data_IF_198189856010
#
_entry.id   IF_198189856010
#
_cell.length_a   1.000
_cell.length_b   1.000
_cell.length_c   1.000
_cell.angle_alpha   90.00
_cell.angle_beta   90.00
_cell.angle_gamma   90.00
#
_symmetry.space_group_name_H-M   'P 1'
#
loop_
_entity.id
_entity.type
_entity.pdbx_description
1 polymer ?
#
# COMPACT_ATOMS: atom_id res chain seq x y z
N UNK A 1 -21.79 -55.16 -32.66
CA UNK A 1 -21.84 -53.51 -32.60
C UNK A 1 -21.07 -53.36 -33.75
N UNK A 2 -21.92 -52.22 -34.47
CA UNK A 2 -21.36 -51.45 -35.93
C UNK A 2 -19.78 -50.74 -35.41
N UNK A 3 -18.52 -50.57 -36.14
CA UNK A 3 -17.83 -49.91 -35.68
C UNK A 3 -18.03 -48.12 -36.03
N UNK A 4 -18.84 -48.02 -36.91
CA UNK A 4 -19.65 -46.57 -37.20
C UNK A 4 -20.57 -45.93 -35.64
N UNK A 5 -21.36 -46.91 -35.23
CA UNK A 5 -22.11 -46.52 -33.79
C UNK A 5 -21.17 -46.26 -32.93
N UNK A 6 -19.46 -46.87 -32.79
CA UNK A 6 -18.62 -46.73 -31.58
C UNK A 6 -17.62 -45.33 -31.84
N UNK A 7 -17.98 -44.75 -33.51
CA UNK A 7 -17.50 -43.37 -33.44
C UNK A 7 -18.47 -42.41 -33.06
N UNK A 8 -19.60 -42.85 -33.19
CA UNK A 8 -20.03 -41.31 -33.18
C UNK A 8 -20.43 -41.21 -31.59
N UNK A 9 -20.58 -42.30 -30.64
CA UNK A 9 -21.01 -42.35 -29.37
C UNK A 9 -19.36 -41.41 -28.57
N UNK A 10 -18.27 -41.69 -29.19
CA UNK A 10 -16.66 -40.58 -28.44
C UNK A 10 -17.09 -40.27 -28.95
N UNK A 11 -17.54 -39.01 -30.17
CA UNK A 11 -17.36 -38.22 -30.26
C UNK A 11 -18.90 -37.07 -29.64
N UNK A 12 -19.63 -37.74 -29.29
CA UNK A 12 -20.36 -36.97 -28.58
C UNK A 12 -19.99 -36.68 -27.04
N UNK A 13 -18.99 -37.35 -26.70
CA UNK A 13 -17.90 -37.54 -25.17
C UNK A 13 -16.87 -36.12 -25.48
N UNK A 14 -16.65 -35.89 -26.61
CA UNK A 14 -15.49 -34.95 -26.95
C UNK A 14 -15.79 -33.28 -26.64
N UNK A 15 -17.16 -33.54 -27.13
CA UNK A 15 -18.07 -31.81 -26.65
C UNK A 15 -18.35 -31.71 -25.61
N UNK A 16 -18.25 -32.62 -24.24
CA UNK A 16 -18.80 -32.68 -22.83
C UNK A 16 -17.87 -31.75 -22.23
N UNK A 17 -16.25 -31.42 -22.65
CA UNK A 17 -15.37 -31.14 -21.71
C UNK A 17 -14.71 -29.89 -22.11
N UNK A 18 -15.38 -28.89 -22.76
CA UNK A 18 -15.29 -27.41 -22.40
C UNK A 18 -15.73 -27.11 -20.99
N UNK A 19 -14.79 -26.95 -20.05
CA UNK A 19 -14.84 -26.09 -18.99
C UNK A 19 -14.32 -24.92 -19.53
N UNK A 20 -15.33 -23.82 -19.14
CA UNK A 20 -14.33 -22.40 -19.61
C UNK A 20 -14.38 -22.04 -18.09
N UNK A 21 -13.16 -22.64 -17.41
CA UNK A 21 -12.74 -21.72 -16.41
C UNK A 21 -12.95 -20.45 -16.40
N UNK A 22 -14.11 -20.18 -16.28
CA UNK A 22 -14.38 -18.57 -15.71
C UNK A 22 -13.27 -18.14 -14.90
N UNK A 23 -11.94 -17.20 -15.22
CA UNK A 23 -11.12 -16.50 -15.13
C UNK A 23 -10.95 -16.09 -13.75
N UNK A 24 -10.89 -16.53 -12.95
CA UNK A 24 -11.19 -16.65 -11.55
C UNK A 24 -10.95 -14.79 -11.29
N UNK A 25 -12.19 -14.15 -10.35
CA UNK A 25 -11.88 -12.43 -10.68
C UNK A 25 -10.89 -11.90 -9.68
N UNK A 26 -9.23 -11.87 -10.41
CA UNK A 26 -8.13 -11.20 -10.03
C UNK A 26 -8.49 -10.34 -8.88
N UNK A 27 -9.11 -10.06 -7.80
CA UNK A 27 -8.75 -8.94 -6.98
C UNK A 27 -7.27 -8.49 -6.64
N UNK A 28 -6.85 -7.30 -7.51
CA UNK A 28 -5.73 -7.16 -6.60
C UNK A 28 -5.88 -6.35 -5.22
N UNK A 29 -4.64 -6.75 -4.65
CA UNK A 29 -4.65 -6.09 -3.08
C UNK A 29 -3.68 -5.38 -3.14
N UNK A 30 -4.00 -4.33 -2.62
CA UNK A 30 -2.10 -3.02 -2.50
C UNK A 30 -2.49 -2.86 -1.11
N UNK A 31 -1.47 -3.12 -0.68
CA UNK A 31 -1.00 -3.00 1.10
C UNK A 31 0.15 -1.01 1.11
N UNK A 32 -0.66 -0.73 1.90
CA UNK A 32 0.15 0.67 2.10
C UNK A 32 1.10 0.47 3.66
N UNK A 33 2.47 0.09 3.13
CA UNK A 33 3.29 0.46 4.61
C UNK A 33 3.94 1.51 4.86
N UNK A 34 4.23 1.89 6.04
CA UNK A 34 5.13 3.22 6.42
C UNK A 34 5.16 3.26 7.78
N UNK A 35 5.54 4.08 8.47
CA UNK A 35 6.23 4.11 9.86
C UNK A 35 5.76 5.33 10.63
N UNK A 36 5.71 5.64 11.37
CA UNK A 36 5.61 6.94 12.67
C UNK A 36 6.90 6.87 13.78
N UNK A 37 7.54 8.12 13.93
CA UNK A 37 8.75 8.17 14.52
C UNK A 37 8.63 9.57 15.04
N UNK A 38 9.25 9.70 16.23
CA UNK A 38 9.44 10.41 17.09
C UNK A 38 11.17 11.18 16.80
N UNK A 39 10.57 12.26 16.22
CA UNK A 39 11.76 12.88 16.27
C UNK A 39 12.65 13.98 17.10
N UNK A 40 12.82 13.64 18.00
CA UNK A 40 12.83 13.92 19.50
C UNK A 40 13.89 15.15 19.56
N UNK A 41 14.86 15.51 17.98
CA UNK A 41 15.92 16.72 18.06
C UNK A 41 14.85 17.79 17.37
N UNK A 42 13.59 16.98 17.14
CA UNK A 42 13.05 18.34 15.81
C UNK A 42 14.03 18.84 14.47
N UNK A 43 14.58 17.96 14.13
CA UNK A 43 15.53 18.34 12.86
C UNK A 43 14.96 18.19 11.63
N UNK A 44 13.28 17.71 11.45
CA UNK A 44 12.36 17.34 10.30
C UNK A 44 13.15 16.39 9.85
N UNK A 45 13.73 15.35 10.60
CA UNK A 45 14.45 13.81 9.50
C UNK A 45 14.88 13.28 10.54
N UNK A 46 15.21 11.68 10.38
CA UNK A 46 14.98 10.55 11.31
C UNK A 46 16.58 10.73 11.26
N UNK A 47 17.11 10.84 12.81
CA UNK A 47 18.16 10.68 13.74
C UNK A 47 18.73 9.68 14.51
N UNK A 48 20.25 9.97 15.02
CA UNK A 48 20.07 8.75 15.69
C UNK A 48 19.46 8.84 17.75
N UNK A 49 19.12 10.25 18.04
CA UNK A 49 17.68 9.91 18.71
C UNK A 49 16.35 9.37 18.28
N UNK A 50 16.13 9.58 16.78
CA UNK A 50 14.86 9.36 17.15
C UNK A 50 14.11 7.75 17.15
N UNK A 51 13.03 7.57 17.47
CA UNK A 51 12.46 6.51 18.13
C UNK A 51 11.48 5.79 17.04
N UNK A 52 10.78 4.70 16.98
CA UNK A 52 9.73 4.44 16.27
C UNK A 52 8.56 4.58 17.46
N UNK A 53 7.03 5.04 17.01
CA UNK A 53 6.29 5.42 17.75
C UNK A 53 5.01 3.97 17.70
N UNK A 54 4.94 2.80 18.48
CA UNK A 54 4.57 1.80 18.49
C UNK A 54 2.70 2.15 18.86
N UNK A 55 1.79 1.84 18.15
CA UNK A 55 0.23 2.13 18.88
C UNK A 55 0.21 3.61 18.63
N UNK A 56 1.10 4.45 17.88
CA UNK A 56 0.65 5.57 17.21
C UNK A 56 -1.07 5.41 15.75
N UNK A 57 -1.58 6.33 15.97
CA UNK A 57 -2.33 5.99 14.77
C UNK A 57 -2.78 7.25 13.49
N UNK A 58 -2.72 6.88 12.69
CA UNK A 58 -2.55 7.62 11.33
C UNK A 58 -3.77 7.65 10.61
N UNK A 59 -4.61 8.86 10.27
CA UNK A 59 -5.27 8.56 9.26
C UNK A 59 -5.05 9.27 8.11
N UNK A 60 -4.93 7.82 6.91
CA UNK A 60 -4.12 8.16 5.80
C UNK A 60 -5.69 8.05 4.96
N UNK A 61 -6.07 9.49 3.91
CA UNK A 61 -6.69 9.45 3.16
C UNK A 61 -6.11 9.72 2.02
N UNK A 62 -6.72 8.65 0.80
CA UNK A 62 -6.12 8.13 -0.14
C UNK A 62 -6.92 8.51 -1.27
N UNK A 63 -6.78 10.03 -2.48
CA UNK A 63 -7.60 9.55 -3.83
C UNK A 63 -6.65 8.98 -4.97
N UNK A 64 -7.46 7.87 -5.12
CA UNK A 64 -6.68 7.10 -6.63
C UNK A 64 -7.49 7.67 -7.52
N UNK A 65 -6.41 7.85 -8.57
CA UNK A 65 -6.97 7.83 -10.33
C UNK A 65 -6.13 7.13 -10.74
N UNK A 66 -6.93 6.15 -11.39
CA UNK A 66 -6.39 5.17 -11.92
C UNK A 66 -6.75 5.74 -13.78
N UNK A 67 -5.31 5.51 -14.52
CA UNK A 67 -5.48 5.30 -16.20
C UNK A 67 -4.77 4.37 -16.53
N UNK A 68 -5.34 3.60 -17.43
CA UNK A 68 -5.71 2.00 -17.64
C UNK A 68 -5.52 2.44 -19.37
N UNK A 69 -4.18 2.38 -19.62
CA UNK A 69 -3.78 2.21 -21.21
C UNK A 69 -5.07 0.76 -21.76
N UNK A 70 -5.63 0.61 -22.63
CA UNK A 70 -6.43 -0.69 -23.31
C UNK A 70 -5.36 -1.83 -23.28
N UNK A 71 -4.28 -2.36 -22.73
CA UNK A 71 -3.06 -3.29 -22.89
C UNK A 71 -2.97 -3.46 -21.56
N UNK A 72 -2.02 -4.96 -21.44
CA UNK A 72 -1.91 -5.66 -20.93
C UNK A 72 -0.62 -5.10 -19.89
N UNK A 73 -0.11 -4.79 -18.76
CA UNK A 73 0.52 -4.83 -17.71
C UNK A 73 0.79 -3.53 -16.98
N UNK A 74 0.76 -2.74 -17.27
CA UNK A 74 1.13 -0.91 -16.81
C UNK A 74 -0.41 0.18 -16.27
N UNK A 75 -0.74 -0.28 -15.32
CA UNK A 75 -2.07 1.00 -14.75
C UNK A 75 -0.59 2.40 -14.08
N UNK A 76 -1.18 2.94 -14.56
CA UNK A 76 -0.58 4.42 -13.80
C UNK A 76 -1.50 4.65 -12.79
N UNK A 77 -1.30 4.90 -11.71
CA UNK A 77 -2.24 5.18 -10.26
C UNK A 77 -1.51 6.24 -9.93
N UNK A 78 -2.05 7.77 -9.97
CA UNK A 78 -2.25 8.60 -9.44
C UNK A 78 -2.67 8.86 -7.98
N UNK A 79 -1.81 9.03 -6.58
CA UNK A 79 -2.76 8.87 -5.68
C UNK A 79 -2.38 10.50 -4.74
N UNK A 80 -3.29 11.26 -4.92
CA UNK A 80 -3.45 12.65 -4.13
C UNK A 80 -3.31 12.29 -2.35
N UNK A 81 -2.40 12.13 -1.38
CA UNK A 81 -1.70 11.44 -0.05
C UNK A 81 -2.47 12.92 0.82
N UNK A 82 -3.54 13.30 1.27
CA UNK A 82 -3.59 14.03 2.07
C UNK A 82 -3.52 13.69 4.07
N UNK A 83 -2.93 13.65 4.95
CA UNK A 83 -2.52 13.84 6.06
C UNK A 83 -3.70 14.44 6.73
N UNK A 84 -5.06 13.90 6.90
CA UNK A 84 -5.79 14.90 7.96
C UNK A 84 -4.87 15.13 9.23
N UNK A 85 -5.43 15.88 10.00
CA UNK A 85 -4.88 16.45 11.64
C UNK A 85 -5.32 16.01 12.35
N UNK A 86 -6.38 14.53 11.82
CA UNK A 86 -6.44 13.56 12.82
C UNK A 86 -5.04 12.72 12.82
N UNK A 87 -3.80 12.94 13.51
CA UNK A 87 -2.73 11.94 14.01
C UNK A 87 -2.68 12.19 15.61
N UNK A 88 -2.89 10.75 15.83
CA UNK A 88 -2.93 10.74 17.89
C UNK A 88 -1.01 10.23 17.83
N UNK A 89 -0.35 10.44 18.96
CA UNK A 89 0.81 9.92 19.27
C UNK A 89 0.34 8.71 20.42
N UNK A 90 0.77 7.84 20.53
CA UNK A 90 0.67 6.67 21.89
C UNK A 90 1.65 7.74 23.22
N UNK A 91 2.80 8.35 22.70
CA UNK A 91 3.76 8.67 23.69
C UNK A 91 3.22 10.54 24.38
N UNK A 92 3.12 10.87 25.28
CA UNK A 92 2.84 11.66 26.13
C UNK A 92 4.79 12.93 25.80
N UNK A 93 5.55 12.37 25.60
CA UNK A 93 6.93 13.37 25.70
C UNK A 93 6.79 13.61 24.14
N UNK A 94 6.24 12.73 23.19
CA UNK A 94 6.22 13.27 21.79
C UNK A 94 4.67 13.19 21.03
N UNK A 95 4.26 14.37 20.92
CA UNK A 95 2.99 14.69 21.22
C UNK A 95 2.87 15.69 19.75
N UNK A 96 3.67 16.38 19.48
CA UNK A 96 3.28 17.51 18.55
C UNK A 96 3.66 17.17 17.05
N UNK A 97 2.76 17.12 15.93
CA UNK A 97 3.17 16.59 14.60
C UNK A 97 3.95 17.35 13.84
N UNK A 98 5.16 17.09 13.52
CA UNK A 98 6.10 17.48 12.57
C UNK A 98 5.54 17.86 11.38
N UNK A 99 5.21 17.25 10.63
CA UNK A 99 4.74 18.16 9.10
C UNK A 99 3.38 17.39 8.72
N UNK A 100 2.50 18.05 8.48
CA UNK A 100 0.92 18.20 8.06
C UNK A 100 0.37 17.59 6.68
N UNK A 101 1.31 17.79 5.72
CA UNK A 101 1.17 17.29 4.22
C UNK A 101 2.28 16.46 3.48
N UNK A 102 2.23 15.24 3.06
CA UNK A 102 3.19 15.04 2.07
C UNK A 102 2.03 14.09 0.90
N UNK A 103 2.11 15.01 -0.48
CA UNK A 103 1.96 14.44 -1.52
C UNK A 103 2.63 13.70 -2.18
N UNK A 104 3.08 12.53 -2.51
CA UNK A 104 3.59 11.96 -3.21
C UNK A 104 2.94 10.98 -4.30
N UNK A 105 3.16 11.59 -5.50
CA UNK A 105 2.98 10.68 -6.98
C UNK A 105 3.63 9.31 -6.70
N UNK A 106 3.29 8.02 -7.58
CA UNK A 106 3.44 6.78 -7.03
C UNK A 106 3.49 5.99 -8.46
N UNK A 107 4.04 5.51 -8.81
CA UNK A 107 4.05 4.52 -9.43
C UNK A 107 3.98 2.65 -9.56
N UNK A 108 3.29 2.12 -9.25
CA UNK A 108 2.81 0.77 -8.78
C UNK A 108 3.26 -0.24 -9.90
N UNK A 109 3.99 -1.37 -9.56
CA UNK A 109 4.46 -2.30 -10.02
C UNK A 109 4.44 -3.84 -9.54
N UNK A 110 3.56 -4.25 -9.98
CA UNK A 110 3.25 -5.72 -9.29
C UNK A 110 4.29 -6.76 -9.21
N UNK A 111 4.81 -7.19 -8.46
CA UNK A 111 5.97 -8.06 -7.99
C UNK A 111 5.56 -9.88 -8.18
N UNK A 112 3.86 -10.06 -8.04
CA UNK A 112 3.49 -11.52 -8.17
C UNK A 112 2.21 -11.02 -8.48
N UNK A 113 1.54 -12.13 -8.95
CA UNK A 113 -0.17 -12.13 -8.94
C UNK A 113 -1.05 -11.27 -7.91
N UNK A 114 -1.58 -10.90 -8.27
CA UNK A 114 -2.29 -10.01 -7.15
C UNK A 114 -2.14 -9.04 -6.11
N UNK A 115 -0.70 -8.72 -5.91
CA UNK A 115 0.04 -7.88 -4.85
C UNK A 115 1.03 -6.81 -5.40
N UNK A 116 -0.16 -6.15 -5.06
CA UNK A 116 0.98 -4.28 -4.81
C UNK A 116 1.16 -3.99 -3.53
N UNK A 117 2.76 -3.64 -3.25
CA UNK A 117 3.19 -3.15 -1.69
C UNK A 117 3.59 -1.73 -1.90
N UNK A 118 3.18 -0.98 -1.91
CA UNK A 118 3.24 0.58 -1.14
C UNK A 118 4.36 1.19 -0.56
N UNK A 119 5.11 2.05 -0.38
CA UNK A 119 5.65 2.13 0.89
C UNK A 119 5.25 3.84 1.28
N UNK A 120 4.89 4.50 1.86
CA UNK A 120 5.12 6.04 2.35
C UNK A 120 6.11 6.37 2.83
N UNK A 121 6.32 7.55 2.64
CA UNK A 121 7.34 8.57 3.54
C UNK A 121 6.36 8.82 4.79
N UNK A 122 7.73 8.28 5.46
CA UNK A 122 7.43 8.48 7.22
C UNK A 122 6.82 9.44 7.85
N UNK A 123 5.76 9.27 8.91
CA UNK A 123 5.39 10.46 9.71
C UNK A 123 6.19 10.68 10.95
N UNK A 124 5.83 12.34 11.66
CA UNK A 124 6.78 12.31 12.29
C UNK A 124 5.97 13.37 13.33
N UNK A 125 6.35 12.82 14.42
CA UNK A 125 6.04 13.44 15.57
C UNK A 125 7.23 13.75 16.75
N UNK A 126 7.37 14.80 17.25
CA UNK A 126 8.24 15.67 17.68
C UNK A 126 7.74 16.15 19.53
N UNK A 127 8.90 16.43 20.47
CA UNK A 127 8.44 17.15 21.86
C UNK A 127 7.75 18.26 21.33
N UNK A 128 7.02 18.68 22.41
CA UNK A 128 7.00 19.61 22.69
C UNK A 128 7.61 20.88 23.02
N UNK A 129 9.42 19.69 23.84
CA UNK A 129 10.61 20.81 23.84
C UNK A 129 11.35 20.05 23.72
N UNK A 130 12.52 20.33 23.44
CA UNK A 130 13.70 19.81 22.62
C UNK A 130 14.74 19.39 23.91
N UNK A 131 15.20 18.78 24.33
CA UNK A 131 16.14 18.30 24.91
C UNK A 131 17.59 18.86 24.94
N UNK A 132 18.17 19.82 24.71
CA UNK A 132 19.89 20.42 24.19
C UNK A 132 20.83 20.03 24.80
N UNK A 133 20.62 18.68 26.12
CA UNK A 133 21.45 17.96 26.60
C UNK A 133 21.51 16.74 25.57
N UNK A 134 20.71 16.27 25.39
CA UNK A 134 20.37 15.37 24.45
C UNK A 134 20.90 15.40 22.68
N UNK A 135 20.58 16.66 22.02
CA UNK A 135 19.99 17.33 20.72
C UNK A 135 21.36 18.02 20.31
N UNK A 136 22.13 18.78 21.62
CA UNK A 136 23.25 19.70 21.05
C UNK A 136 24.70 19.03 20.88
N UNK A 137 24.49 18.61 20.06
CA UNK A 137 26.10 18.65 19.31
C UNK A 137 26.08 18.40 17.99
#
# INVERSE_FOLDING_TARGET
>A
MNPVILLFLSSLFIKSLSSRVEPAKINAHITVMGFVYCDICSNNSFSRHSYFLPGAGVRIDCKFKASSPKTKEQVSFSVNRTTNSLMWSSSKSCNVPGYKSTSDQIAIKARHANLCIYSLSALTFRPSKTDLTLCGN
#
